data_IF_264782146910
#
_entry.id   IF_264782146910
#
_cell.length_a   1.000
_cell.length_b   1.000
_cell.length_c   1.000
_cell.angle_alpha   90.00
_cell.angle_beta   90.00
_cell.angle_gamma   90.00
#
_symmetry.space_group_name_H-M   'P 1'
#
loop_
_entity.id
_entity.type
_entity.pdbx_description
1 polymer ?
#
# COMPACT_ATOMS: atom_id res chain seq x y z
N UNK A 1 21.74 -1.04 25.41
CA UNK A 1 20.22 -0.70 24.41
C UNK A 1 20.31 -1.79 23.18
N UNK A 2 18.85 -1.90 23.49
CA UNK A 2 18.82 -3.32 22.53
C UNK A 2 18.87 -2.15 21.36
N UNK A 3 19.05 -2.56 19.76
CA UNK A 3 19.10 -2.47 18.64
C UNK A 3 17.23 -2.96 18.30
N UNK A 4 17.01 -1.76 17.26
CA UNK A 4 15.57 -2.12 16.16
C UNK A 4 15.81 -3.48 15.72
N UNK A 5 16.97 -3.94 15.72
CA UNK A 5 16.97 -5.28 14.88
C UNK A 5 16.29 -6.31 15.53
N UNK A 6 17.30 -6.17 17.01
CA UNK A 6 16.68 -7.17 17.82
C UNK A 6 14.97 -7.57 18.43
N UNK A 7 14.47 -6.35 18.13
CA UNK A 7 12.78 -5.49 18.37
C UNK A 7 12.09 -6.15 17.23
N UNK A 8 12.48 -6.38 16.18
CA UNK A 8 12.25 -6.72 14.47
C UNK A 8 12.07 -8.30 14.76
N UNK A 9 13.32 -8.37 15.40
CA UNK A 9 13.28 -9.73 15.16
C UNK A 9 12.16 -10.82 16.31
N UNK A 10 12.28 -10.16 17.34
CA UNK A 10 10.81 -10.61 18.18
C UNK A 10 9.83 -10.42 17.80
N UNK A 11 9.51 -9.37 16.53
CA UNK A 11 8.14 -9.32 16.46
C UNK A 11 8.00 -10.14 15.01
N UNK A 12 8.91 -10.74 14.56
CA UNK A 12 8.53 -11.45 13.28
C UNK A 12 8.49 -12.56 13.93
N UNK A 13 8.82 -13.27 15.06
CA UNK A 13 8.52 -14.92 15.93
C UNK A 13 7.26 -14.86 15.93
N UNK A 14 6.55 -13.16 16.75
CA UNK A 14 5.44 -13.60 17.15
C UNK A 14 4.44 -13.35 16.38
N UNK A 15 4.37 -12.44 14.99
CA UNK A 15 3.61 -12.31 14.21
C UNK A 15 4.00 -12.82 13.14
N UNK A 16 4.30 -14.01 12.76
CA UNK A 16 4.81 -14.16 11.09
C UNK A 16 3.12 -14.77 11.28
N UNK A 17 3.39 -14.60 9.40
CA UNK A 17 2.28 -14.49 9.02
C UNK A 17 2.67 -14.65 7.11
N UNK A 18 1.84 -16.54 6.63
CA UNK A 18 2.34 -16.34 5.58
C UNK A 18 1.16 -15.83 4.88
N UNK A 19 1.28 -15.80 3.07
CA UNK A 19 0.71 -15.24 2.33
C UNK A 19 0.92 -13.66 1.95
N UNK A 20 0.16 -13.09 1.07
CA UNK A 20 0.30 -11.62 0.75
C UNK A 20 0.00 -10.83 1.37
N UNK A 21 0.64 -9.52 1.57
CA UNK A 21 0.15 -8.60 2.06
C UNK A 21 -1.48 -7.43 1.42
N UNK A 22 -1.97 -6.74 2.17
CA UNK A 22 -3.56 -6.06 1.50
C UNK A 22 -1.86 -4.73 1.39
N UNK A 23 -1.47 -4.59 2.54
CA UNK A 23 -0.63 -3.02 2.49
C UNK A 23 0.95 -3.62 2.67
N UNK A 24 1.51 -3.00 2.31
CA UNK A 24 3.09 -2.73 2.58
C UNK A 24 3.38 -1.68 3.21
N UNK A 25 3.69 -1.20 4.51
CA UNK A 25 4.32 0.19 5.09
C UNK A 25 5.66 0.48 5.66
N UNK A 26 6.52 1.13 4.73
CA UNK A 26 8.24 1.22 4.11
C UNK A 26 8.46 2.88 4.68
N UNK A 27 9.61 2.52 5.09
CA UNK A 27 10.21 3.93 6.11
C UNK A 27 10.47 5.14 4.90
N UNK A 28 10.93 4.06 3.11
CA UNK A 28 11.21 5.62 2.43
C UNK A 28 10.41 5.49 1.73
N UNK A 29 10.55 6.07 0.56
CA UNK A 29 9.67 6.16 -0.60
C UNK A 29 10.44 5.41 -1.77
N UNK A 30 11.65 5.59 -1.90
CA UNK A 30 12.07 3.85 -2.86
C UNK A 30 11.43 2.60 -2.74
N UNK A 31 11.69 2.60 -1.54
CA UNK A 31 11.29 0.96 -1.07
C UNK A 31 9.53 0.74 -1.45
N UNK A 32 8.78 2.12 -1.21
CA UNK A 32 7.60 2.16 -1.61
C UNK A 32 7.07 1.88 -2.87
N UNK A 33 8.32 2.32 -3.76
CA UNK A 33 7.93 2.79 -5.16
C UNK A 33 8.34 1.49 -5.56
N UNK A 34 9.41 0.98 -5.14
CA UNK A 34 10.10 -0.49 -5.75
C UNK A 34 8.59 -1.85 -5.42
N UNK A 35 8.40 -1.77 -4.10
CA UNK A 35 7.57 -2.79 -3.72
C UNK A 35 5.76 -2.79 -4.33
N UNK A 36 5.04 -1.02 -4.71
CA UNK A 36 4.00 -0.86 -6.00
C UNK A 36 4.46 -1.59 -7.45
N UNK A 37 5.69 -1.20 -7.52
CA UNK A 37 5.74 -1.14 -9.44
C UNK A 37 6.17 -3.10 -9.19
N UNK A 38 6.14 -3.29 -8.52
CA UNK A 38 6.64 -5.30 -8.48
C UNK A 38 5.37 -6.23 -8.30
N UNK A 39 4.65 -5.58 -7.20
CA UNK A 39 3.82 -6.18 -6.70
C UNK A 39 2.27 -5.88 -7.84
N UNK A 40 2.63 -4.39 -8.68
CA UNK A 40 1.48 -4.20 -9.81
C UNK A 40 1.79 -4.76 -10.84
N UNK A 41 2.71 -4.93 -11.42
CA UNK A 41 3.64 -6.12 -12.60
C UNK A 41 3.07 -7.27 -12.25
N UNK A 42 3.17 -8.20 -11.19
CA UNK A 42 2.97 -9.23 -10.54
C UNK A 42 1.56 -9.46 -11.38
N UNK A 43 0.84 -8.99 -10.38
CA UNK A 43 -0.76 -9.02 -10.22
C UNK A 43 -1.98 -7.98 -11.39
N UNK A 44 -1.30 -7.15 -12.23
CA UNK A 44 -1.77 -6.89 -13.53
C UNK A 44 -2.35 -7.96 -15.00
N UNK A 45 -3.30 -8.17 -15.31
CA UNK A 45 -3.75 -8.78 -16.19
C UNK A 45 -3.19 -8.69 -17.68
N UNK A 46 -2.41 -9.39 -18.58
CA UNK A 46 -2.31 -9.28 -19.49
C UNK A 46 -2.72 -8.09 -20.81
N UNK A 47 -3.74 -7.90 -20.59
CA UNK A 47 -4.50 -6.92 -20.80
C UNK A 47 -4.56 -5.83 -20.06
N UNK A 48 -3.78 -5.50 -19.17
CA UNK A 48 -3.55 -4.12 -18.79
C UNK A 48 -3.01 -2.92 -19.42
N UNK A 49 -3.56 -1.72 -18.98
CA UNK A 49 -2.59 -0.54 -20.06
C UNK A 49 -1.78 0.01 -19.14
N UNK A 50 -0.89 0.70 -19.90
CA UNK A 50 -0.06 1.15 -19.51
C UNK A 50 0.09 2.60 -19.33
N UNK A 51 0.47 3.27 -17.96
CA UNK A 51 -0.32 4.48 -17.75
C UNK A 51 1.15 5.53 -17.27
N UNK A 52 2.15 5.85 -17.94
CA UNK A 52 3.28 6.71 -17.48
C UNK A 52 2.68 7.65 -16.26
N UNK A 53 3.17 7.69 -14.83
CA UNK A 53 2.72 8.24 -13.96
C UNK A 53 4.08 9.10 -13.61
N UNK A 54 3.85 10.39 -12.57
CA UNK A 54 4.69 11.19 -11.66
C UNK A 54 5.59 9.96 -11.25
N UNK A 55 5.20 8.92 -10.22
CA UNK A 55 5.74 8.16 -9.25
C UNK A 55 6.45 7.10 -9.88
N UNK A 56 6.26 6.17 -11.08
CA UNK A 56 6.67 5.59 -12.01
C UNK A 56 5.10 4.74 -13.12
N UNK A 57 5.21 3.73 -13.59
CA UNK A 57 4.60 3.37 -14.14
C UNK A 57 3.64 2.33 -13.47
N UNK A 58 2.36 2.37 -14.39
CA UNK A 58 1.18 1.90 -13.73
C UNK A 58 0.40 1.24 -14.74
N UNK A 59 0.05 -0.33 -14.16
CA UNK A 59 -0.69 -1.40 -15.32
C UNK A 59 -2.12 -0.86 -15.05
N UNK A 60 -2.76 -0.30 -15.44
CA UNK A 60 -4.15 -0.07 -15.30
C UNK A 60 -4.99 -1.10 -15.26
N UNK A 61 -5.91 -1.54 -14.38
CA UNK A 61 -6.35 -2.99 -14.62
C UNK A 61 -7.69 -2.39 -13.98
N UNK A 62 -8.91 -3.17 -14.00
CA UNK A 62 -10.35 -3.38 -13.28
C UNK A 62 -9.61 -3.65 -11.49
N UNK A 63 -9.84 -3.31 -10.71
CA UNK A 63 -10.05 -3.37 -9.15
C UNK A 63 -8.63 -3.32 -8.39
N UNK A 64 -7.51 -1.91 -9.67
CA UNK A 64 -6.56 -1.63 -9.11
C UNK A 64 -6.51 -0.62 -7.68
N UNK A 65 -5.68 -0.86 -6.56
CA UNK A 65 -6.09 -0.06 -5.60
C UNK A 65 -5.41 1.27 -5.79
N UNK A 66 -5.59 2.60 -5.76
CA UNK A 66 -4.57 3.72 -6.11
C UNK A 66 -4.74 4.35 -4.93
N UNK A 67 -4.45 5.43 -4.81
CA UNK A 67 -4.25 6.55 -3.56
C UNK A 67 -3.86 7.71 -3.98
N UNK A 68 -4.77 8.67 -3.74
CA UNK A 68 -4.48 10.42 -3.93
C UNK A 68 -2.88 10.95 -3.48
N UNK A 69 -2.33 11.28 -4.04
CA UNK A 69 -0.88 11.60 -3.69
C UNK A 69 -0.69 12.96 -4.04
N UNK A 70 -2.06 14.15 -4.16
CA UNK A 70 -2.04 15.45 -4.33
C UNK A 70 -3.71 15.90 -4.51
N UNK A 71 -4.20 16.90 -3.84
CA UNK A 71 -5.56 17.96 -3.88
C UNK A 71 -5.66 18.27 -5.72
N UNK A 72 -5.97 17.73 -6.59
CA UNK A 72 -6.44 18.03 -7.91
C UNK A 72 -7.54 17.17 -8.96
N UNK A 73 -8.55 18.01 -9.18
CA UNK A 73 -9.52 17.22 -9.93
C UNK A 73 -9.98 16.02 -9.46
N UNK A 74 -10.64 16.46 -8.29
CA UNK A 74 -11.46 15.60 -7.64
C UNK A 74 -10.76 14.62 -6.45
N UNK A 75 -9.79 14.43 -7.06
CA UNK A 75 -8.82 14.15 -6.20
C UNK A 75 -8.28 14.33 -5.05
N UNK A 76 -8.52 13.54 -3.47
CA UNK A 76 -8.12 14.05 -2.47
C UNK A 76 -6.81 13.35 -1.96
N UNK A 77 -5.76 14.17 -1.55
CA UNK A 77 -4.62 13.58 -0.92
C UNK A 77 -5.21 12.45 -0.02
N UNK A 78 -4.31 11.54 0.20
CA UNK A 78 -4.36 10.33 1.08
C UNK A 78 -5.86 9.52 1.03
N UNK A 79 -6.84 10.33 0.02
CA UNK A 79 -8.05 9.13 -0.05
C UNK A 79 -7.80 8.09 -1.44
N UNK A 80 -7.76 6.65 -0.73
CA UNK A 80 -7.88 5.64 -1.30
C UNK A 80 -9.02 5.08 -2.35
N UNK A 81 -8.29 4.98 -3.66
CA UNK A 81 -9.38 4.57 -4.52
C UNK A 81 -9.22 3.54 -5.13
N UNK A 82 -10.00 2.58 -6.30
CA UNK A 82 -10.20 1.22 -6.37
C UNK A 82 -10.53 1.78 -8.18
N UNK A 83 -9.97 1.35 -9.10
CA UNK A 83 -10.16 1.23 -10.68
C UNK A 83 -11.69 0.66 -10.80
N UNK A 84 -12.53 1.14 -11.02
CA UNK A 84 -13.75 1.04 -11.00
C UNK A 84 -13.78 0.26 -13.23
N UNK A 85 -13.73 1.48 -13.86
CA UNK A 85 -13.57 1.25 -15.08
C UNK A 85 -12.85 2.05 -15.73
N UNK A 86 -11.87 2.14 -17.29
CA UNK A 86 -11.68 3.17 -18.13
C UNK A 86 -11.75 2.55 -19.66
N UNK A 87 -11.37 3.19 -20.09
CA UNK A 87 -11.14 3.74 -21.65
C UNK A 87 -10.07 4.43 -21.72
N UNK A 88 -9.77 4.76 -23.21
CA UNK A 88 -8.63 5.53 -24.00
C UNK A 88 -8.26 7.00 -23.55
N UNK A 89 -9.21 7.71 -22.67
CA UNK A 89 -9.53 9.13 -22.11
C UNK A 89 -9.58 8.73 -20.87
N UNK A 90 -10.72 8.40 -20.48
CA UNK A 90 -11.10 8.39 -19.10
C UNK A 90 -10.56 7.34 -17.83
N UNK A 91 -10.48 7.44 -16.96
CA UNK A 91 -10.22 6.88 -15.79
C UNK A 91 -11.40 7.09 -14.49
N UNK A 92 -11.99 6.13 -14.16
CA UNK A 92 -13.21 5.93 -13.22
C UNK A 92 -13.20 4.75 -12.01
N UNK A 93 -13.18 5.89 -10.82
CA UNK A 93 -13.05 5.21 -9.75
C UNK A 93 -13.66 5.52 -8.90
N UNK A 94 -13.60 4.67 -7.93
CA UNK A 94 -14.67 4.35 -6.50
C UNK A 94 -13.71 5.06 -5.20
N UNK A 95 -14.14 6.16 -3.77
CA UNK A 95 -13.43 6.39 -3.49
C UNK A 95 -13.55 4.87 -1.87
N UNK A 96 -12.94 5.50 -0.95
CA UNK A 96 -13.15 4.97 0.24
C UNK A 96 -14.44 5.06 1.53
N UNK A 97 -15.58 5.64 0.25
CA UNK A 97 -17.03 6.04 0.89
C UNK A 97 -17.87 5.86 -0.02
N UNK A 98 -17.48 4.79 -1.10
CA UNK A 98 -18.08 4.34 -2.25
C UNK A 98 -18.68 5.08 -3.37
N UNK A 99 -17.77 6.40 -3.27
CA UNK A 99 -18.29 8.02 -4.16
C UNK A 99 -17.67 7.76 -5.37
N UNK A 100 -18.48 7.86 -6.34
CA UNK A 100 -18.04 7.62 -7.59
C UNK A 100 -16.92 8.65 -8.24
N UNK A 101 -15.53 8.71 -9.00
CA UNK A 101 -14.76 9.96 -9.22
C UNK A 101 -14.17 9.40 -10.64
N UNK A 102 -14.40 10.24 -11.53
CA UNK A 102 -14.02 10.20 -13.13
C UNK A 102 -13.07 11.70 -13.30
N UNK A 103 -11.63 11.26 -13.94
CA UNK A 103 -11.33 12.16 -14.35
C UNK A 103 -10.20 11.66 -15.97
N UNK A 104 -9.52 12.48 -16.23
CA UNK A 104 -8.98 12.01 -17.91
C UNK A 104 -7.49 11.39 -17.29
N UNK A 105 -7.26 10.38 -17.78
CA UNK A 105 -5.51 9.54 -17.98
C UNK A 105 -4.73 10.66 -17.60
N UNK A 106 -4.39 11.75 -18.58
CA UNK A 106 -3.60 12.56 -18.52
C UNK A 106 -3.50 13.32 -16.82
N UNK A 107 -4.86 13.27 -16.39
CA UNK A 107 -5.30 14.28 -15.13
C UNK A 107 -4.08 12.85 -14.62
N UNK A 108 -5.01 12.10 -14.20
CA UNK A 108 -4.32 10.84 -13.18
C UNK A 108 -3.18 10.94 -12.67
N UNK A 109 -1.67 10.67 -13.96
CA UNK A 109 -0.33 10.76 -14.41
C UNK A 109 0.34 11.36 -13.01
N UNK A 110 -0.53 12.46 -12.89
CA UNK A 110 0.14 13.68 -11.60
C UNK A 110 -0.59 13.50 -9.98
N UNK A 111 -1.66 13.03 -10.19
CA UNK A 111 -2.12 13.17 -8.63
C UNK A 111 -3.09 11.57 -8.03
N UNK A 112 -2.35 10.33 -8.77
CA UNK A 112 -2.40 9.45 -7.87
C UNK A 112 -1.10 8.38 -8.13
N UNK A 113 -1.33 7.26 -7.33
CA UNK A 113 -0.10 6.42 -7.05
C UNK A 113 -0.41 5.01 -6.63
N UNK A 114 -0.01 4.08 -7.02
CA UNK A 114 -0.44 3.06 -6.43
C UNK A 114 -0.49 2.72 -5.02
N UNK A 115 -0.93 1.59 -4.50
CA UNK A 115 -1.53 1.33 -2.96
C UNK A 115 -1.12 0.11 -2.60
N UNK A 116 -0.15 -0.61 -3.12
CA UNK A 116 0.12 -1.73 -2.46
C UNK A 116 1.00 -1.63 -1.57
N UNK A 117 2.01 -0.69 -1.38
CA UNK A 117 2.81 -0.07 -0.41
C UNK A 117 2.38 1.71 0.11
N UNK A 118 2.56 1.93 0.86
CA UNK A 118 2.45 3.59 1.31
C UNK A 118 3.95 3.63 2.48
N UNK A 119 4.00 4.92 2.30
CA UNK A 119 5.47 5.34 4.00
C UNK A 119 4.31 4.94 5.11
N UNK A 120 4.41 4.83 6.27
CA UNK A 120 4.32 4.83 7.61
C UNK A 120 3.83 6.08 7.68
N UNK A 121 4.45 7.37 7.14
CA UNK A 121 4.11 8.23 7.46
C UNK A 121 2.81 8.77 6.60
N UNK A 122 2.16 8.22 5.54
CA UNK A 122 0.66 8.56 4.78
C UNK A 122 -0.23 7.72 5.34
N UNK A 123 0.47 6.48 6.09
CA UNK A 123 -0.63 5.94 6.50
C UNK A 123 -1.43 6.32 8.09
N UNK A 124 -0.72 7.77 8.58
CA UNK A 124 -1.18 7.96 10.17
C UNK A 124 -2.33 7.79 10.35
N UNK A 125 -3.37 9.16 9.53
CA UNK A 125 -4.68 9.11 9.21
C UNK A 125 -5.71 7.36 8.50
N UNK A 126 -5.22 6.67 8.74
CA UNK A 126 -5.86 5.22 8.11
C UNK A 126 -5.91 4.37 8.65
N UNK A 127 -6.96 3.81 9.52
CA UNK A 127 -7.10 1.92 9.69
C UNK A 127 -6.57 1.31 8.63
N UNK A 128 -6.29 0.85 8.32
CA UNK A 128 -5.96 -0.54 7.65
C UNK A 128 -6.31 -1.93 8.09
N UNK A 129 -7.45 -2.14 7.09
CA UNK A 129 -7.80 -3.52 7.14
C UNK A 129 -7.14 -4.55 6.32
N UNK A 130 -7.09 -5.65 6.81
CA UNK A 130 -6.34 -6.91 6.42
C UNK A 130 -4.98 -6.95 7.16
N UNK A 131 -4.19 -7.54 6.03
CA UNK A 131 -3.08 -7.76 6.26
C UNK A 131 -1.67 -7.19 6.20
N UNK A 132 -1.10 -6.51 7.30
CA UNK A 132 -0.03 -5.29 6.86
C UNK A 132 1.06 -6.01 7.57
N UNK A 133 2.12 -5.40 6.22
CA UNK A 133 3.26 -6.20 5.84
C UNK A 133 4.45 -4.95 6.35
N UNK A 134 5.39 -4.97 7.33
CA UNK A 134 6.17 -3.73 8.08
C UNK A 134 7.05 -4.07 7.78
N UNK A 135 7.94 -3.04 5.94
CA UNK A 135 9.23 -3.07 5.39
C UNK A 135 10.45 -2.52 5.99
N UNK A 136 10.71 -2.44 7.14
CA UNK A 136 11.77 -1.43 7.57
C UNK A 136 12.88 -0.82 6.89
N UNK A 137 13.33 -1.49 5.80
CA UNK A 137 14.50 -0.97 5.24
C UNK A 137 14.18 -1.09 3.80
N UNK A 138 15.59 -1.24 2.60
CA UNK A 138 15.37 -1.79 1.48
C UNK A 138 15.20 -2.83 0.86
N UNK A 139 15.92 -3.52 1.58
CA UNK A 139 15.79 -4.89 1.25
C UNK A 139 15.54 -5.86 2.52
N UNK A 140 14.99 -7.30 1.81
CA UNK A 140 14.67 -8.04 3.06
C UNK A 140 15.51 -7.97 3.96
N UNK A 141 15.38 -8.73 5.27
CA UNK A 141 16.09 -8.55 6.53
C UNK A 141 16.46 -7.24 6.80
N UNK A 142 16.98 -6.13 5.80
CA UNK A 142 17.54 -5.02 6.24
C UNK A 142 16.69 -4.17 6.99
N UNK A 143 17.47 -3.21 8.14
CA UNK A 143 16.42 -2.42 8.73
C UNK A 143 17.39 -1.17 8.68
N UNK A 144 16.32 -0.13 8.19
CA UNK A 144 16.85 1.08 8.05
C UNK A 144 17.61 2.09 8.85
N UNK A 145 18.44 2.79 9.38
CA UNK A 145 18.80 3.53 10.44
C UNK A 145 18.07 4.32 10.85
N UNK A 146 16.83 4.66 9.91
CA UNK A 146 15.72 5.91 10.03
C UNK A 146 14.44 5.08 10.64
N UNK A 147 14.62 3.65 11.07
CA UNK A 147 13.29 3.03 11.19
C UNK A 147 13.33 2.86 12.48
N UNK A 148 12.29 3.76 13.53
CA UNK A 148 12.77 3.74 15.01
C UNK A 148 11.53 3.00 15.24
N UNK A 149 11.20 2.71 16.91
CA UNK A 149 10.15 1.82 17.59
C UNK A 149 9.23 2.72 17.33
N UNK A 150 8.81 3.82 17.13
CA UNK A 150 7.71 4.84 17.12
C UNK A 150 7.42 4.44 15.34
N UNK A 151 7.82 3.96 14.85
CA UNK A 151 7.52 3.77 13.31
C UNK A 151 6.96 2.63 13.32
N UNK A 152 7.62 1.14 14.21
CA UNK A 152 7.50 0.06 14.55
C UNK A 152 5.86 0.32 14.77
N UNK A 153 5.16 0.65 16.26
CA UNK A 153 3.94 0.76 16.85
C UNK A 153 3.13 2.01 16.08
N UNK A 154 3.39 2.57 15.43
CA UNK A 154 2.53 3.41 14.64
C UNK A 154 1.92 2.54 13.51
N UNK A 155 2.91 1.68 12.52
CA UNK A 155 2.79 0.90 11.94
C UNK A 155 1.43 -0.62 12.06
N UNK A 156 1.99 -1.32 13.30
CA UNK A 156 1.21 -1.90 14.18
C UNK A 156 -0.26 -1.81 14.18
N UNK A 157 -0.03 -0.66 14.88
CA UNK A 157 -1.53 0.39 15.70
C UNK A 157 -2.71 1.01 13.99
N UNK A 158 -2.15 0.66 12.57
CA UNK A 158 -2.87 0.72 11.42
C UNK A 158 -3.84 -0.52 11.41
N UNK A 159 -3.11 -1.55 11.46
CA UNK A 159 -4.09 -2.84 11.64
C UNK A 159 -4.90 -2.97 12.58
N UNK A 160 -6.13 -3.21 11.98
CA UNK A 160 -7.85 -3.10 12.84
C UNK A 160 -7.80 -4.71 13.70
N UNK A 161 -7.07 -6.05 13.03
CA UNK A 161 -6.99 -6.75 13.75
C UNK A 161 -5.49 -7.64 13.83
N UNK A 162 -5.29 -8.06 14.77
CA UNK A 162 -4.45 -8.64 15.34
C UNK A 162 -5.36 -10.38 15.05
N UNK A 163 -5.64 -10.81 14.18
CA UNK A 163 -6.82 -12.20 13.91
C UNK A 163 -6.13 -13.34 14.77
N UNK A 164 -5.43 -13.79 16.24
CA UNK A 164 -5.25 -15.04 15.95
C UNK A 164 -6.52 -16.01 15.55
N UNK A 165 -6.72 -16.41 14.33
CA UNK A 165 -6.99 -17.67 13.97
C UNK A 165 -6.32 -19.05 14.66
N UNK A 166 -6.86 -19.13 15.66
CA UNK A 166 -6.59 -20.75 16.73
C UNK A 166 -8.00 -21.05 16.31
N UNK A 167 -8.12 -21.81 14.76
CA UNK A 167 -9.39 -22.44 14.31
C UNK A 167 -8.66 -23.96 15.03
N UNK A 168 -9.20 -23.98 16.50
CA UNK A 168 -9.41 -25.14 17.22
C UNK A 168 -10.51 -26.04 16.32
N UNK A 169 -10.42 -26.68 15.45
CA UNK A 169 -11.20 -27.52 14.67
C UNK A 169 -11.18 -28.39 15.98
N UNK A 170 -12.56 -28.89 16.95
CA UNK A 170 -12.87 -30.16 17.62
C UNK A 170 -14.47 -30.39 17.09
N UNK A 171 -14.21 -31.46 16.46
CA UNK A 171 -15.34 -32.62 16.28
C UNK A 171 -15.53 -33.38 15.21
#
# INVERSE_FOLDING_TARGET
RESVGHWMAQVRAIFQREGEPDISLCCDKARRKQINEETNRRLAPEAAQLLESSDGPILLHEGLPLVGCRIAHGILNAIWYTVESFDEHTLHLEDDRDMPVSLSLEKAKSCLQLRYALTVHKSQSKTIEGHVRLCPGRAPGHVSRHWTLRHLLVGASRARSLSNHSSTNRG
#
